data_IF_501704580576
#
_entry.id   IF_501704580576
#
_cell.length_a   1.000
_cell.length_b   1.000
_cell.length_c   1.000
_cell.angle_alpha   90.00
_cell.angle_beta   90.00
_cell.angle_gamma   90.00
#
_symmetry.space_group_name_H-M   'P 1'
#
loop_
_entity.id
_entity.type
_entity.pdbx_description
1 polymer ?
#
# COMPACT_ATOMS: atom_id res chain seq x y z
N UNK A 1 -2.43 5.01 -28.37
CA UNK A 1 -3.05 6.55 -27.91
C UNK A 1 -2.02 6.83 -26.92
N UNK A 2 -1.30 7.78 -26.30
CA UNK A 2 -0.40 7.99 -25.60
C UNK A 2 -1.72 8.97 -24.52
N UNK A 3 -1.82 7.99 -23.07
CA UNK A 3 -2.68 8.75 -22.10
C UNK A 3 -2.21 9.94 -21.94
N UNK A 4 -2.77 10.96 -21.47
CA UNK A 4 -2.41 12.50 -21.06
C UNK A 4 -2.06 13.07 -19.92
N UNK A 5 -2.26 11.97 -18.65
CA UNK A 5 -1.48 12.04 -17.30
C UNK A 5 -0.33 11.54 -17.72
N UNK A 6 0.35 11.21 -18.56
CA UNK A 6 1.24 10.74 -18.46
C UNK A 6 2.23 11.86 -19.15
N UNK A 7 1.92 12.83 -19.73
CA UNK A 7 2.56 14.12 -19.94
C UNK A 7 2.68 15.03 -18.75
N UNK A 8 2.05 14.84 -17.57
CA UNK A 8 1.77 15.94 -16.34
C UNK A 8 2.63 15.06 -15.48
N UNK A 9 3.54 14.20 -15.05
CA UNK A 9 4.30 13.35 -14.50
C UNK A 9 5.71 14.48 -14.11
N UNK A 10 5.48 14.79 -13.16
CA UNK A 10 6.65 15.48 -12.40
C UNK A 10 7.73 14.38 -11.95
N UNK A 11 8.78 14.27 -12.74
CA UNK A 11 9.30 13.16 -11.92
C UNK A 11 10.31 13.49 -11.03
N UNK A 12 10.39 12.78 -10.10
CA UNK A 12 11.30 12.94 -8.85
C UNK A 12 12.18 12.29 -8.90
N UNK A 13 13.06 11.63 -9.88
CA UNK A 13 13.96 10.94 -9.36
C UNK A 13 14.30 10.60 -11.21
N UNK A 14 15.73 10.87 -11.87
CA UNK A 14 16.63 10.66 -12.67
C UNK A 14 15.95 10.53 -14.29
N UNK A 15 16.37 11.00 -15.07
CA UNK A 15 15.75 10.85 -16.58
C UNK A 15 15.86 9.67 -16.90
N UNK A 16 15.13 9.33 -17.66
CA UNK A 16 14.76 7.82 -18.15
C UNK A 16 15.91 7.86 -18.90
N UNK A 17 16.70 6.61 -19.18
CA UNK A 17 17.77 7.06 -20.39
C UNK A 17 17.05 6.30 -21.29
N UNK A 18 15.77 6.55 -21.48
CA UNK A 18 15.31 5.99 -22.98
C UNK A 18 15.28 4.81 -23.33
N UNK A 19 15.15 3.60 -22.44
CA UNK A 19 14.58 2.67 -22.65
C UNK A 19 13.31 2.03 -22.52
N UNK A 20 12.13 1.64 -23.91
CA UNK A 20 11.46 1.26 -23.86
C UNK A 20 11.01 0.17 -22.77
N UNK A 21 10.04 0.22 -22.26
CA UNK A 21 9.61 -0.33 -21.20
C UNK A 21 8.07 -1.07 -21.49
N UNK A 22 7.46 -2.37 -21.88
CA UNK A 22 6.08 -2.24 -21.52
C UNK A 22 5.61 -3.49 -20.38
N UNK A 23 4.88 -2.78 -19.61
CA UNK A 23 3.99 -2.65 -18.47
C UNK A 23 3.19 -3.56 -18.71
N UNK A 24 2.01 -3.75 -19.84
CA UNK A 24 1.02 -4.65 -20.33
C UNK A 24 1.75 -6.21 -20.95
N UNK A 25 3.06 -6.17 -21.28
CA UNK A 25 3.53 -7.72 -21.59
C UNK A 25 4.01 -7.82 -19.65
N UNK A 26 4.29 -7.02 -19.22
CA UNK A 26 4.70 -7.81 -17.77
C UNK A 26 3.31 -8.54 -17.03
N UNK A 27 2.48 -7.39 -17.20
CA UNK A 27 1.06 -7.76 -16.64
C UNK A 27 0.42 -8.87 -17.34
N UNK A 28 0.56 -9.05 -18.49
CA UNK A 28 -0.21 -9.73 -19.42
C UNK A 28 0.70 -11.46 -19.26
N UNK A 29 2.37 -11.20 -19.12
CA UNK A 29 2.85 -12.14 -18.42
C UNK A 29 3.01 -13.03 -17.08
N UNK A 30 2.89 -12.24 -15.97
CA UNK A 30 2.47 -12.66 -14.33
C UNK A 30 1.40 -13.28 -14.42
N UNK A 31 0.14 -12.52 -15.59
CA UNK A 31 -1.37 -13.22 -15.35
C UNK A 31 -1.25 -14.76 -15.31
N UNK A 32 -0.54 -15.08 -16.63
CA UNK A 32 -0.46 -16.34 -17.61
C UNK A 32 0.69 -17.53 -17.09
N UNK A 33 1.77 -16.81 -16.68
CA UNK A 33 2.74 -17.48 -16.16
C UNK A 33 2.64 -18.48 -15.13
N UNK A 34 3.05 -19.74 -14.79
CA UNK A 34 3.24 -20.75 -13.62
C UNK A 34 4.68 -20.51 -13.11
N UNK A 35 5.94 -19.73 -13.75
CA UNK A 35 6.68 -19.53 -13.17
C UNK A 35 7.24 -18.19 -13.52
N UNK A 36 7.05 -17.48 -12.47
CA UNK A 36 7.78 -16.17 -12.80
C UNK A 36 9.34 -15.44 -12.55
N UNK A 37 9.76 -16.69 -11.69
CA UNK A 37 11.67 -16.37 -11.38
C UNK A 37 12.07 -16.32 -12.04
N UNK A 38 13.11 -14.91 -11.58
CA UNK A 38 14.34 -14.45 -12.61
C UNK A 38 15.08 -14.63 -11.55
N UNK A 39 16.42 -15.47 -12.60
CA UNK A 39 17.40 -15.62 -11.69
C UNK A 39 18.62 -14.39 -12.74
N UNK A 40 19.38 -13.30 -11.66
CA UNK A 40 20.23 -12.21 -12.37
C UNK A 40 21.56 -13.36 -12.89
N UNK A 41 22.03 -13.20 -13.74
CA UNK A 41 22.89 -14.09 -14.43
C UNK A 41 24.64 -13.75 -13.90
N UNK A 42 24.89 -13.90 -12.10
CA UNK A 42 25.89 -13.37 -11.68
C UNK A 42 26.90 -14.72 -11.74
N UNK A 43 28.58 -14.77 -11.91
CA UNK A 43 29.45 -15.44 -11.65
C UNK A 43 29.80 -16.13 -10.20
N UNK A 44 30.51 -16.90 -10.44
CA UNK A 44 31.01 -17.27 -8.80
C UNK A 44 31.45 -15.97 -8.18
N UNK A 45 32.45 -15.13 -8.69
CA UNK A 45 33.53 -14.18 -8.43
C UNK A 45 32.62 -13.19 -7.94
N UNK A 46 30.86 -12.86 -8.45
CA UNK A 46 30.65 -11.79 -8.53
C UNK A 46 29.33 -12.04 -6.95
N UNK A 47 29.04 -13.42 -6.94
CA UNK A 47 28.29 -14.27 -5.90
C UNK A 47 29.23 -13.82 -4.37
N UNK A 48 30.32 -14.40 -4.20
CA UNK A 48 31.42 -14.24 -3.27
C UNK A 48 31.73 -12.35 -3.44
N UNK A 49 31.80 -11.90 -3.68
CA UNK A 49 31.86 -10.37 -4.16
C UNK A 49 30.77 -10.29 -3.30
N UNK A 50 29.82 -10.01 -3.17
CA UNK A 50 28.51 -9.23 -2.72
C UNK A 50 28.19 -10.26 -1.82
N UNK A 51 28.38 -11.31 -1.31
CA UNK A 51 29.03 -11.93 0.17
C UNK A 51 29.94 -11.72 0.99
N UNK A 52 30.70 -10.57 0.35
CA UNK A 52 31.35 -10.07 1.23
C UNK A 52 31.06 -8.69 1.86
N UNK A 53 29.75 -8.14 1.76
CA UNK A 53 28.81 -7.20 1.77
C UNK A 53 27.68 -6.65 2.13
N UNK A 54 27.47 -8.13 1.66
CA UNK A 54 25.86 -8.09 2.15
C UNK A 54 25.33 -9.76 2.80
N UNK A 55 24.73 -10.20 3.33
CA UNK A 55 24.34 -11.48 4.39
C UNK A 55 23.73 -12.20 2.64
N UNK A 56 23.54 -13.07 1.85
CA UNK A 56 23.00 -14.27 1.06
C UNK A 56 21.80 -14.48 2.14
N UNK A 57 21.08 -14.61 0.95
CA UNK A 57 19.10 -14.63 1.05
C UNK A 57 18.89 -15.76 0.09
N UNK A 58 19.31 -17.47 0.40
CA UNK A 58 18.83 -17.96 -0.69
C UNK A 58 17.65 -18.63 -0.61
N UNK A 59 17.04 -18.31 0.71
CA UNK A 59 15.90 -19.35 1.05
C UNK A 59 14.98 -18.36 2.05
N UNK A 60 14.17 -19.13 2.27
CA UNK A 60 12.87 -18.57 3.27
C UNK A 60 13.49 -18.92 4.72
N UNK A 61 14.38 -19.39 4.75
CA UNK A 61 15.18 -20.14 6.04
C UNK A 61 16.47 -19.13 6.30
N UNK A 62 16.65 -18.70 5.35
CA UNK A 62 17.79 -17.07 5.57
C UNK A 62 17.36 -15.78 6.15
N UNK A 63 16.06 -16.13 6.08
CA UNK A 63 15.26 -14.82 6.37
C UNK A 63 15.00 -14.53 7.59
N UNK A 64 15.23 -15.93 8.13
CA UNK A 64 14.89 -15.95 10.00
C UNK A 64 16.28 -15.31 10.62
N UNK A 65 17.63 -15.77 10.01
CA UNK A 65 18.56 -15.52 10.44
C UNK A 65 18.94 -14.18 10.04
N UNK A 66 19.07 -13.36 8.64
CA UNK A 66 19.06 -12.17 8.24
C UNK A 66 19.56 -10.96 9.34
N UNK A 67 18.42 -11.22 9.92
CA UNK A 67 18.34 -10.02 11.34
C UNK A 67 19.98 -10.10 12.33
N UNK A 68 20.51 -11.51 12.32
CA UNK A 68 21.66 -11.81 13.12
C UNK A 68 22.88 -11.47 12.62
N UNK A 69 22.78 -11.91 11.23
CA UNK A 69 23.74 -11.47 10.19
C UNK A 69 24.07 -10.66 10.04
N UNK A 70 23.11 -9.17 9.74
CA UNK A 70 23.18 -7.87 9.51
C UNK A 70 24.05 -6.87 11.05
N UNK A 71 25.26 -6.18 10.41
CA UNK A 71 26.18 -5.95 11.19
C UNK A 71 26.17 -4.30 11.72
N UNK A 72 25.89 -3.57 12.47
CA UNK A 72 25.82 -2.16 12.88
C UNK A 72 24.36 -1.99 12.30
N UNK A 73 24.75 -0.61 11.43
CA UNK A 73 23.58 -0.24 10.44
C UNK A 73 23.55 -0.57 8.76
N UNK A 74 23.64 -1.58 9.30
CA UNK A 74 23.03 -2.63 7.38
C UNK A 74 22.60 -3.22 7.46
N UNK A 75 21.43 -2.76 6.68
CA UNK A 75 20.02 -2.78 6.27
C UNK A 75 19.76 -3.87 4.90
N UNK A 76 20.77 -4.28 4.54
CA UNK A 76 20.48 -5.40 2.91
C UNK A 76 20.79 -6.33 3.29
N UNK A 77 19.65 -7.76 2.85
CA UNK A 77 20.23 -9.15 2.33
C UNK A 77 20.64 -8.95 0.85
N UNK A 78 20.88 -10.03 0.29
CA UNK A 78 20.91 -10.30 -1.45
C UNK A 78 20.72 -11.30 -2.09
N UNK A 79 19.65 -11.59 -2.89
CA UNK A 79 19.51 -12.79 -3.52
C UNK A 79 19.87 -12.46 -5.10
N UNK A 80 20.16 -13.08 -5.83
CA UNK A 80 20.69 -13.26 -7.34
C UNK A 80 19.15 -13.93 -8.23
N UNK A 81 17.90 -14.37 -6.60
CA UNK A 81 16.88 -14.73 -7.71
C UNK A 81 15.79 -13.76 -7.40
N UNK A 82 14.71 -13.33 -8.61
CA UNK A 82 14.15 -12.89 -7.38
C UNK A 82 12.67 -13.98 -7.79
N UNK A 83 12.11 -14.29 -6.44
CA UNK A 83 10.82 -15.33 -6.74
C UNK A 83 9.72 -14.83 -5.88
N UNK A 84 8.63 -14.63 -6.31
CA UNK A 84 7.01 -14.17 -5.45
C UNK A 84 7.47 -15.52 -4.16
N UNK A 85 7.70 -16.59 -3.60
CA UNK A 85 7.90 -17.34 -2.45
C UNK A 85 8.84 -16.37 -1.71
N UNK A 86 9.91 -16.17 -1.92
CA UNK A 86 10.88 -15.44 -1.42
C UNK A 86 10.38 -14.09 -0.99
N UNK A 87 9.23 -13.68 -1.73
CA UNK A 87 9.10 -11.91 -1.80
C UNK A 87 8.07 -12.03 -0.37
N UNK A 88 7.02 -13.03 -0.38
CA UNK A 88 6.22 -13.24 0.48
C UNK A 88 6.79 -13.43 2.04
N UNK A 89 7.92 -14.07 1.73
CA UNK A 89 8.37 -14.81 2.69
C UNK A 89 9.13 -13.29 3.75
N UNK A 90 9.92 -12.36 2.89
CA UNK A 90 10.52 -10.91 3.40
C UNK A 90 9.65 -10.30 3.66
N UNK A 91 7.65 -9.74 3.13
CA UNK A 91 6.69 -9.14 3.32
C UNK A 91 6.67 -9.77 4.90
N UNK A 92 5.83 -11.02 4.91
CA UNK A 92 5.55 -11.81 6.12
C UNK A 92 6.87 -11.68 7.48
N UNK A 93 7.75 -11.48 7.32
CA UNK A 93 8.69 -11.12 8.42
C UNK A 93 8.61 -9.41 8.31
N UNK A 94 8.12 -8.67 7.87
CA UNK A 94 8.51 -6.89 7.89
C UNK A 94 9.74 -6.87 7.42
N UNK A 95 10.25 -7.61 6.27
CA UNK A 95 11.42 -6.82 5.42
C UNK A 95 11.06 -6.91 3.81
N UNK A 96 11.28 -5.32 3.82
CA UNK A 96 10.79 -4.45 2.69
C UNK A 96 11.30 -5.23 1.47
N UNK A 97 10.80 -5.91 0.69
CA UNK A 97 10.92 -6.27 -1.02
C UNK A 97 11.67 -5.30 -1.76
N UNK A 98 12.74 -5.70 -2.13
CA UNK A 98 13.19 -4.29 -3.10
C UNK A 98 14.06 -4.86 -3.81
N UNK A 99 14.72 -4.03 -5.09
CA UNK A 99 15.99 -4.30 -5.55
C UNK A 99 17.54 -3.26 -5.47
N UNK A 100 18.70 -3.81 -5.83
CA UNK A 100 19.79 -2.50 -5.78
C UNK A 100 19.78 -2.64 -7.26
N UNK A 101 20.24 -2.07 -8.34
CA UNK A 101 21.07 -1.47 -9.44
C UNK A 101 22.76 -1.91 -9.13
N UNK A 102 23.06 -2.89 -9.87
CA UNK A 102 24.14 -3.43 -9.52
C UNK A 102 25.17 -3.12 -10.87
N UNK A 103 24.19 -2.65 -12.39
CA UNK A 103 25.07 -2.72 -13.03
C UNK A 103 24.36 -2.00 -14.31
N UNK A 104 23.76 -1.20 -15.07
CA UNK A 104 22.90 -0.46 -16.50
C UNK A 104 21.80 -1.54 -16.50
N UNK A 105 20.94 -1.62 -16.25
CA UNK A 105 19.49 -2.32 -15.62
C UNK A 105 19.55 -3.65 -15.28
N UNK A 106 21.05 -3.79 -14.79
CA UNK A 106 21.04 -5.22 -13.80
C UNK A 106 20.70 -5.18 -12.77
N UNK A 107 19.76 -6.10 -12.13
CA UNK A 107 19.27 -5.69 -10.55
C UNK A 107 19.53 -6.42 -9.86
N UNK A 108 19.94 -6.65 -8.86
CA UNK A 108 20.13 -7.71 -7.27
C UNK A 108 19.22 -8.00 -6.48
N UNK A 109 17.70 -8.83 -6.36
CA UNK A 109 16.89 -9.04 -4.90
C UNK A 109 17.83 -8.77 -3.73
N UNK A 110 17.18 -7.13 -3.30
CA UNK A 110 18.17 -7.37 -1.81
C UNK A 110 16.96 -7.03 -0.94
N UNK A 111 16.63 -8.03 -0.11
CA UNK A 111 15.69 -7.36 0.56
C UNK A 111 16.27 -6.78 1.96
N UNK A 112 15.42 -5.36 2.19
CA UNK A 112 15.99 -4.72 3.37
C UNK A 112 15.10 -4.54 4.31
N UNK A 113 15.90 -4.92 5.58
CA UNK A 113 15.03 -4.49 7.03
C UNK A 113 16.03 -3.32 7.37
N UNK A 114 14.81 -2.26 8.02
CA UNK A 114 15.24 -0.89 8.07
C UNK A 114 15.28 -0.92 9.63
N UNK A 115 16.87 -0.29 9.96
CA UNK A 115 17.15 0.20 11.29
C UNK A 115 15.94 0.72 11.79
N UNK A 116 15.12 1.67 11.67
CA UNK A 116 13.90 1.88 12.26
C UNK A 116 12.80 1.95 10.77
N UNK A 117 11.41 1.86 11.74
CA UNK A 117 10.19 1.79 11.00
C UNK A 117 9.34 3.04 11.04
N UNK A 118 8.90 3.72 9.86
CA UNK A 118 8.28 5.00 9.91
C UNK A 118 6.75 3.96 10.15
N UNK A 119 5.67 4.10 11.32
CA UNK A 119 4.56 3.34 11.49
C UNK A 119 3.47 4.81 11.71
N UNK A 120 2.33 4.36 11.50
CA UNK A 120 1.21 5.06 12.05
C UNK A 120 0.37 4.38 12.50
N UNK A 121 -0.83 3.64 13.58
CA UNK A 121 -1.67 3.33 14.22
C UNK A 121 -2.93 4.30 13.35
N UNK A 122 -3.80 3.03 13.15
CA UNK A 122 -4.98 3.15 12.24
C UNK A 122 -6.27 3.17 13.12
N UNK A 123 -6.65 4.14 14.16
CA UNK A 123 -7.66 3.65 14.60
C UNK A 123 -8.21 5.37 15.20
N UNK A 124 -9.02 5.05 15.99
CA UNK A 124 -9.98 6.00 16.52
C UNK A 124 -9.56 6.94 17.53
N UNK A 125 -8.37 6.57 18.04
CA UNK A 125 -8.02 7.34 19.28
C UNK A 125 -6.94 6.86 20.53
N UNK A 126 -6.33 7.50 21.18
CA UNK A 126 -4.72 7.11 21.87
C UNK A 126 -4.91 6.07 22.89
N UNK A 127 -6.47 6.08 23.64
CA UNK A 127 -6.88 4.69 23.81
C UNK A 127 -6.38 3.16 23.56
N UNK A 128 -7.44 3.36 22.08
CA UNK A 128 -7.28 2.19 21.51
C UNK A 128 -5.62 1.75 20.18
N UNK A 129 -4.63 3.03 20.13
CA UNK A 129 -3.76 2.71 20.07
C UNK A 129 -3.08 2.17 20.85
N UNK A 130 -3.14 2.74 21.64
CA UNK A 130 -2.28 1.78 23.09
C UNK A 130 -2.70 0.69 23.37
N UNK A 131 -3.51 0.10 22.87
CA UNK A 131 -4.01 -1.70 23.25
C UNK A 131 -3.22 -2.29 21.89
N UNK A 132 -2.64 -1.66 21.25
CA UNK A 132 -2.00 -2.49 19.92
C UNK A 132 -0.61 -3.27 20.79
N UNK A 133 -0.64 -4.17 20.90
CA UNK A 133 0.98 -4.70 21.80
C UNK A 133 2.05 -4.41 20.39
N UNK A 134 2.86 -3.67 21.22
CA UNK A 134 4.21 -3.65 20.76
C UNK A 134 4.71 -2.22 20.14
N UNK A 135 3.54 -1.69 20.06
CA UNK A 135 3.39 -0.04 19.51
C UNK A 135 3.63 0.67 20.39
N UNK A 136 4.22 1.51 20.23
CA UNK A 136 5.17 2.93 21.36
C UNK A 136 4.20 3.47 21.55
N UNK A 137 4.15 3.29 23.18
CA UNK A 137 3.38 4.26 24.10
C UNK A 137 3.54 5.71 23.58
N UNK A 138 2.66 6.48 23.56
CA UNK A 138 2.35 8.05 22.63
C UNK A 138 1.47 8.45 24.02
N UNK A 139 1.57 10.24 23.52
CA UNK A 139 0.14 10.65 24.36
C UNK A 139 -0.68 11.74 23.29
N UNK A 140 -1.17 11.75 23.55
CA UNK A 140 -2.44 12.52 22.56
C UNK A 140 -2.32 11.79 21.34
N UNK A 141 -2.47 12.60 19.90
CA UNK A 141 -3.02 11.80 18.87
C UNK A 141 -1.80 11.51 18.17
N UNK A 142 -0.40 11.79 18.87
CA UNK A 142 1.02 11.29 18.53
C UNK A 142 0.50 10.00 18.13
N UNK A 143 1.50 9.19 16.54
CA UNK A 143 1.59 8.03 16.03
C UNK A 143 -0.42 7.57 16.00
N UNK A 144 -0.93 8.63 15.37
CA UNK A 144 -2.48 7.39 15.31
C UNK A 144 -2.75 8.54 13.88
N UNK A 145 -3.07 8.07 13.00
CA UNK A 145 -2.86 8.96 11.52
C UNK A 145 -4.14 9.42 11.17
N UNK A 146 -4.41 10.51 10.85
CA UNK A 146 -5.20 11.65 10.60
C UNK A 146 -5.47 12.22 9.24
N UNK A 147 -5.97 12.14 8.72
CA UNK A 147 -6.08 12.85 7.22
C UNK A 147 -6.26 13.86 6.87
N UNK A 148 -6.46 14.94 7.95
CA UNK A 148 -6.46 16.67 8.33
C UNK A 148 -5.18 16.95 8.22
N UNK A 149 -4.31 16.24 8.44
CA UNK A 149 -2.87 16.67 8.39
C UNK A 149 -2.11 16.96 7.21
N UNK A 150 -2.64 16.05 5.99
CA UNK A 150 -2.02 16.30 4.70
C UNK A 150 -2.59 17.83 3.77
N UNK A 151 -3.68 18.50 4.82
CA UNK A 151 -4.24 19.27 3.74
C UNK A 151 -4.94 19.05 2.35
N UNK A 152 -5.59 17.91 2.13
CA UNK A 152 -6.27 17.92 0.63
C UNK A 152 -7.27 18.91 0.53
N UNK A 153 -6.71 19.38 -0.92
CA UNK A 153 -7.70 20.64 -1.49
C UNK A 153 -9.63 20.28 -1.35
N UNK A 154 -10.16 20.76 -0.99
CA UNK A 154 -11.55 20.80 -1.24
C UNK A 154 -11.80 20.71 -2.67
N UNK A 155 -11.01 21.14 -3.57
CA UNK A 155 -11.23 21.11 -5.24
C UNK A 155 -11.28 19.37 -5.63
N UNK A 156 -10.66 18.60 -4.30
CA UNK A 156 -10.50 17.23 -4.67
C UNK A 156 -11.73 16.58 -4.13
N UNK A 157 -11.97 16.49 -2.87
CA UNK A 157 -13.11 16.14 -2.37
C UNK A 157 -14.42 16.57 -2.93
N UNK A 158 -14.75 17.35 -3.75
CA UNK A 158 -15.69 17.21 -4.25
C UNK A 158 -17.05 16.49 -4.71
N UNK A 159 -18.20 16.24 -4.33
CA UNK A 159 -19.21 15.23 -4.66
C UNK A 159 -19.18 15.48 -6.42
N UNK A 160 -19.32 14.20 -6.98
CA UNK A 160 -20.29 13.92 -7.94
C UNK A 160 -21.04 15.29 -8.39
N UNK A 161 -21.35 15.64 -9.71
CA UNK A 161 -22.67 16.06 -10.00
C UNK A 161 -22.55 16.05 -11.54
N UNK A 162 -23.83 14.77 -11.78
CA UNK A 162 -24.15 14.55 -12.95
C UNK A 162 -24.57 15.71 -14.05
N UNK A 163 -25.24 16.48 -13.59
CA UNK A 163 -25.90 17.68 -14.38
C UNK A 163 -25.02 18.48 -15.14
N UNK A 164 -23.88 18.81 -14.52
CA UNK A 164 -22.64 19.85 -14.23
C UNK A 164 -21.38 19.42 -14.95
N UNK A 165 -21.23 18.02 -15.08
CA UNK A 165 -19.88 17.24 -15.09
C UNK A 165 -18.99 18.05 -14.12
N UNK A 166 -19.10 17.71 -12.85
CA UNK A 166 -18.38 18.72 -11.60
C UNK A 166 -17.20 17.62 -11.64
N UNK A 167 -15.56 18.30 -11.97
CA UNK A 167 -14.60 17.39 -11.41
C UNK A 167 -14.91 16.67 -10.68
N UNK A 168 -14.67 15.34 -10.02
CA UNK A 168 -15.04 14.72 -8.86
C UNK A 168 -13.56 13.46 -9.06
N UNK A 169 -13.79 12.71 -8.61
CA UNK A 169 -12.45 11.76 -8.32
C UNK A 169 -13.23 10.14 -7.93
N UNK A 170 -12.81 9.22 -8.07
CA UNK A 170 -13.08 7.81 -7.69
C UNK A 170 -12.08 7.09 -7.72
N UNK A 171 -11.74 6.56 -5.90
CA UNK A 171 -10.81 5.75 -6.04
C UNK A 171 -11.32 4.11 -5.71
N UNK A 172 -10.38 3.14 -6.81
CA UNK A 172 -10.53 1.40 -7.27
C UNK A 172 -9.68 1.31 -6.23
N UNK A 173 -9.67 -0.04 -5.82
CA UNK A 173 -8.56 -1.35 -5.02
C UNK A 173 -8.98 -2.53 -5.97
N UNK A 174 -7.59 -2.77 -6.32
CA UNK A 174 -7.01 -4.33 -7.11
C UNK A 174 -8.03 -4.62 -8.33
N UNK A 175 -8.63 -3.28 -8.70
CA UNK A 175 -9.12 -3.21 -10.42
C UNK A 175 -8.12 -4.03 -11.44
N UNK A 176 -8.45 -5.00 -11.80
CA UNK A 176 -7.33 -5.46 -13.13
C UNK A 176 -7.21 -4.64 -13.65
N UNK A 177 -8.17 -3.99 -14.59
CA UNK A 177 -7.74 -2.83 -15.77
C UNK A 177 -7.01 -1.58 -15.28
N UNK A 178 -6.77 -1.52 -13.85
CA UNK A 178 -5.83 -0.60 -13.49
C UNK A 178 -4.43 -0.65 -13.39
N UNK A 179 -4.15 -1.72 -13.73
CA UNK A 179 -2.55 -2.36 -13.27
C UNK A 179 -1.60 -1.64 -14.50
N UNK A 180 -1.77 -1.57 -15.66
CA UNK A 180 -0.82 -1.22 -16.71
C UNK A 180 -0.98 -0.09 -16.28
N UNK A 181 -2.01 1.02 -15.98
CA UNK A 181 -1.89 2.36 -15.69
C UNK A 181 -1.32 2.65 -14.37
N UNK A 182 -1.09 2.16 -13.67
CA UNK A 182 -1.03 2.06 -11.90
C UNK A 182 0.90 2.38 -12.25
N UNK A 183 1.46 1.11 -13.05
CA UNK A 183 2.89 0.59 -12.69
C UNK A 183 3.39 1.27 -13.89
N UNK A 184 2.29 1.67 -15.04
CA UNK A 184 3.40 2.56 -15.94
C UNK A 184 3.44 4.38 -15.55
N UNK A 185 2.53 4.97 -14.60
CA UNK A 185 2.49 5.88 -13.80
C UNK A 185 3.66 5.92 -13.01
N UNK A 186 3.52 4.67 -11.96
CA UNK A 186 5.26 4.82 -11.07
C UNK A 186 6.35 5.07 -11.80
N UNK A 187 6.22 3.86 -12.93
CA UNK A 187 7.62 3.69 -14.00
C UNK A 187 7.90 4.98 -14.23
N UNK A 188 7.30 5.71 -14.81
CA UNK A 188 7.29 7.26 -15.17
C UNK A 188 7.90 8.41 -14.32
N UNK A 189 7.24 8.21 -12.97
CA UNK A 189 7.68 8.97 -11.82
C UNK A 189 8.88 9.01 -11.24
N UNK A 190 9.22 7.96 -11.51
CA UNK A 190 10.28 7.06 -10.22
C UNK A 190 11.88 6.41 -11.25
N UNK A 191 11.13 6.16 -12.45
CA UNK A 191 12.43 5.73 -13.34
C UNK A 191 12.38 4.47 -12.94
N UNK A 192 12.85 3.39 -13.81
CA UNK A 192 13.45 1.84 -13.49
C UNK A 192 14.37 2.10 -12.29
N UNK A 193 13.66 1.92 -11.26
CA UNK A 193 14.23 1.94 -9.54
C UNK A 193 14.19 0.08 -8.64
N UNK A 194 14.48 0.31 -7.63
CA UNK A 194 14.20 -0.79 -6.75
C UNK A 194 13.05 -1.55 -7.09
N UNK A 195 12.34 -1.05 -7.62
CA UNK A 195 10.73 -1.90 -8.02
C UNK A 195 10.77 -2.23 -9.30
N UNK A 196 11.91 -2.87 -9.83
CA UNK A 196 12.47 -2.93 -11.09
C UNK A 196 11.48 -4.30 -11.53
N UNK A 197 11.77 -4.22 -13.23
CA UNK A 197 11.00 -5.45 -13.39
C UNK A 197 10.80 -7.18 -13.19
N UNK A 198 11.81 -7.57 -13.03
CA UNK A 198 11.76 -8.52 -12.41
C UNK A 198 11.05 -8.56 -10.64
N UNK A 199 10.80 -7.33 -9.78
CA UNK A 199 10.22 -7.18 -9.22
C UNK A 199 8.62 -7.00 -9.14
N UNK A 200 8.51 -6.60 -10.09
CA UNK A 200 6.91 -5.76 -10.74
C UNK A 200 6.27 -7.15 -11.36
N UNK A 201 6.96 -8.19 -12.11
CA UNK A 201 6.50 -9.43 -12.11
C UNK A 201 6.54 -10.23 -11.02
N UNK A 202 6.87 -10.34 -10.25
CA UNK A 202 6.37 -11.28 -8.73
C UNK A 202 5.57 -10.84 -8.31
N UNK A 203 5.56 -9.29 -7.70
CA UNK A 203 4.04 -8.56 -7.37
C UNK A 203 2.73 -8.83 -8.03
N UNK A 204 3.31 -8.73 -9.45
CA UNK A 204 2.03 -9.11 -10.24
C UNK A 204 1.49 -10.28 -10.06
N UNK A 205 2.25 -11.26 -10.30
CA UNK A 205 2.20 -12.88 -9.96
C UNK A 205 1.62 -12.98 -8.91
N UNK A 206 2.04 -12.87 -7.73
CA UNK A 206 1.12 -12.53 -6.36
C UNK A 206 -0.11 -12.72 -6.44
N UNK A 207 -0.36 -10.93 -7.08
CA UNK A 207 -1.81 -10.23 -7.14
C UNK A 207 -2.67 -11.59 -7.93
N UNK A 208 -2.22 -11.66 -9.11
CA UNK A 208 -2.90 -12.88 -9.93
C UNK A 208 -3.13 -14.47 -9.27
N UNK A 209 -2.45 -14.34 -8.33
CA UNK A 209 -2.45 -15.56 -7.39
C UNK A 209 -2.97 -15.51 -5.84
N UNK A 210 -3.66 -15.03 -5.67
CA UNK A 210 -3.79 -14.38 -3.97
C UNK A 210 -4.09 -15.28 -3.31
N UNK A 211 -4.20 -16.68 -3.67
CA UNK A 211 -4.54 -18.35 -2.61
C UNK A 211 -3.13 -18.91 -2.70
N UNK A 212 -2.20 -18.14 -3.37
CA UNK A 212 -0.71 -19.02 -3.09
C UNK A 212 0.11 -18.39 -2.06
N UNK A 213 -0.24 -17.12 -1.92
CA UNK A 213 0.97 -16.16 -0.89
C UNK A 213 -0.08 -15.53 0.40
N UNK A 214 0.68 -15.65 1.30
CA UNK A 214 0.24 -14.93 2.69
C UNK A 214 -0.18 -13.54 2.23
N UNK A 215 0.67 -12.80 1.82
CA UNK A 215 0.66 -11.55 1.56
C UNK A 215 0.28 -11.52 0.27
N UNK A 216 -0.71 -10.51 0.73
CA UNK A 216 -1.95 -9.70 -0.19
C UNK A 216 -1.39 -8.35 -1.07
N UNK A 217 -1.22 -8.77 -2.43
CA UNK A 217 -1.14 -7.24 -3.33
C UNK A 217 -2.01 -6.20 -3.16
N UNK A 218 -1.95 -5.02 -3.09
CA UNK A 218 -3.17 -4.11 -2.80
C UNK A 218 -2.60 -2.90 -4.05
N UNK A 219 -3.46 -2.60 -4.70
CA UNK A 219 -2.80 -1.38 -5.81
C UNK A 219 -4.66 -0.45 -5.66
N UNK A 220 -3.77 0.77 -5.14
CA UNK A 220 -4.84 1.60 -5.71
C UNK A 220 -5.16 2.77 -6.60
N UNK A 221 -5.94 2.61 -7.19
CA UNK A 221 -5.88 3.79 -8.60
C UNK A 221 -7.21 4.91 -8.28
N UNK A 222 -6.67 6.04 -7.71
CA UNK A 222 -7.56 6.88 -8.02
C UNK A 222 -7.91 7.92 -9.43
N UNK A 223 -8.91 8.25 -9.90
CA UNK A 223 -8.78 8.21 -11.72
C UNK A 223 -10.11 9.53 -11.60
N UNK A 224 -9.91 10.49 -12.51
CA UNK A 224 -10.90 11.40 -12.60
C UNK A 224 -12.23 10.50 -13.31
N UNK A 225 -13.37 11.09 -12.24
CA UNK A 225 -14.40 10.53 -12.76
C UNK A 225 -15.09 10.26 -14.45
N UNK A 226 -15.75 9.70 -14.27
CA UNK A 226 -16.33 9.18 -15.79
C UNK A 226 -17.41 9.65 -15.55
N UNK A 227 -18.40 10.85 -16.76
CA UNK A 227 -19.86 11.00 -16.80
C UNK A 227 -20.19 10.60 -18.09
N UNK A 228 -19.84 10.70 -19.29
CA UNK A 228 -20.10 9.94 -20.52
C UNK A 228 -18.92 9.30 -21.10
N UNK A 229 -19.47 8.72 -21.83
CA UNK A 229 -18.60 8.27 -23.15
C UNK A 229 -18.20 9.06 -24.20
N UNK A 230 -18.22 10.24 -23.66
CA UNK A 230 -17.92 11.48 -24.82
C UNK A 230 -16.34 10.95 -25.26
N UNK A 231 -16.19 10.92 -26.47
CA UNK A 231 -14.67 10.56 -27.38
C UNK A 231 -14.10 11.84 -26.58
N UNK A 232 -12.71 11.04 -26.10
CA UNK A 232 -11.64 11.40 -25.75
C UNK A 232 -10.84 12.60 -26.70
N UNK A 233 -10.60 13.75 -26.31
CA UNK A 233 -10.16 14.68 -27.39
C UNK A 233 -8.56 14.78 -27.27
N UNK A 234 -7.97 14.21 -28.68
CA UNK A 234 -6.31 13.52 -28.00
C UNK A 234 -5.80 14.15 -27.82
N UNK A 235 -5.93 15.94 -28.49
CA UNK A 235 -5.11 16.62 -28.23
C UNK A 235 -5.42 17.72 -26.84
N UNK A 236 -6.21 17.46 -26.14
CA UNK A 236 -6.28 18.41 -24.97
C UNK A 236 -5.27 18.12 -23.91
N UNK A 237 -4.42 19.14 -23.15
CA UNK A 237 -3.56 19.57 -22.39
C UNK A 237 -4.19 19.25 -20.69
N UNK A 238 -5.59 18.79 -20.86
CA UNK A 238 -5.91 18.51 -19.43
C UNK A 238 -6.20 17.02 -19.28
N UNK A 239 -6.15 16.23 -18.16
CA UNK A 239 -6.66 15.30 -18.23
C UNK A 239 -8.34 15.25 -18.03
N UNK A 240 -8.23 13.95 -18.39
CA UNK A 240 -9.48 14.15 -18.99
C UNK A 240 -10.49 12.86 -18.02
N UNK A 241 -11.61 12.61 -18.22
CA UNK A 241 -12.56 12.23 -17.75
C UNK A 241 -12.39 9.88 -17.83
N UNK A 242 -12.10 9.45 -16.75
CA UNK A 242 -11.66 8.16 -16.52
C UNK A 242 -10.23 8.34 -16.53
N UNK A 243 -9.60 9.20 -17.18
CA UNK A 243 -8.04 8.99 -16.77
C UNK A 243 -7.45 8.98 -14.75
N UNK A 244 -6.28 8.21 -15.00
CA UNK A 244 -5.69 7.92 -13.56
C UNK A 244 -4.94 9.43 -13.54
N UNK A 245 -5.19 9.46 -12.13
CA UNK A 245 -4.21 10.93 -11.22
C UNK A 245 -3.38 10.70 -10.01
N UNK A 246 -3.76 9.62 -9.15
CA UNK A 246 -2.60 9.25 -8.33
C UNK A 246 -2.85 7.42 -8.13
N UNK A 247 -1.87 6.78 -7.56
CA UNK A 247 -2.07 5.69 -7.43
C UNK A 247 -0.95 5.30 -6.15
N UNK A 248 -1.44 3.73 -5.73
CA UNK A 248 -0.63 3.60 -4.62
C UNK A 248 -0.45 2.21 -4.74
N UNK A 249 0.82 1.33 -4.93
CA UNK A 249 1.34 -0.75 -4.35
C UNK A 249 1.52 -0.24 -3.13
N UNK A 250 0.79 -1.19 -2.11
CA UNK A 250 1.74 -1.58 -1.26
C UNK A 250 1.10 -3.13 -0.94
N UNK A 251 1.12 -3.58 0.04
CA UNK A 251 0.88 -5.51 0.40
C UNK A 251 0.37 -5.28 1.54
N UNK A 252 -0.65 -6.23 1.95
CA UNK A 252 -0.92 -6.67 3.65
C UNK A 252 -0.65 -7.99 4.06
N UNK A 253 -0.37 -7.90 5.34
CA UNK A 253 0.11 -8.80 6.19
C UNK A 253 -0.41 -9.36 7.56
N UNK A 254 -1.41 -9.79 7.64
CA UNK A 254 -2.21 -9.51 8.48
C UNK A 254 -3.43 -8.31 8.67
N UNK A 255 -3.34 -7.52 9.73
CA UNK A 255 -4.08 -6.57 9.47
C UNK A 255 -3.05 -5.58 9.44
N UNK A 256 -2.04 -5.86 8.91
CA UNK A 256 -0.33 -4.31 8.60
C UNK A 256 -0.87 -4.46 7.28
N UNK A 257 -1.41 -3.04 7.21
CA UNK A 257 -1.08 -2.23 5.37
C UNK A 257 0.50 -1.50 5.25
N UNK A 258 1.30 -1.88 4.91
CA UNK A 258 2.40 -1.77 4.38
C UNK A 258 2.74 -0.83 2.67
N UNK A 259 2.74 0.37 2.68
CA UNK A 259 3.24 1.06 1.50
C UNK A 259 4.31 1.12 1.16
N UNK A 260 4.42 0.91 -0.44
CA UNK A 260 5.76 0.35 -1.02
C UNK A 260 6.07 1.67 -1.72
N UNK A 261 5.22 1.69 -2.71
CA UNK A 261 5.35 3.15 -3.74
C UNK A 261 4.40 3.46 -3.98
N UNK A 262 4.07 5.07 -4.38
CA UNK A 262 2.94 5.93 -4.66
C UNK A 262 3.25 6.65 -6.02
N UNK A 263 2.50 7.15 -6.72
CA UNK A 263 2.69 8.28 -7.92
C UNK A 263 1.59 8.97 -8.17
N UNK A 264 1.58 10.17 -8.83
CA UNK A 264 0.23 11.09 -9.20
C UNK A 264 0.90 11.95 -10.39
N UNK A 265 -0.33 12.51 -10.66
CA UNK A 265 0.16 13.45 -12.15
C UNK A 265 -0.56 14.76 -11.84
N UNK A 266 -1.52 15.12 -10.57
CA UNK A 266 -2.07 16.56 -10.50
C UNK A 266 -1.03 16.89 -9.49
N UNK A 267 -1.48 18.53 -9.30
CA UNK A 267 -1.27 19.03 -7.75
C UNK A 267 -1.78 18.84 -6.95
N UNK A 268 -1.79 18.30 -5.79
CA UNK A 268 -2.19 17.70 -4.44
C UNK A 268 -2.86 16.47 -4.46
N UNK A 269 -2.25 15.60 -5.56
CA UNK A 269 -2.30 14.07 -5.92
C UNK A 269 -1.87 12.92 -4.88
N UNK A 270 -0.35 13.29 -4.57
CA UNK A 270 0.04 12.87 -3.34
C UNK A 270 -0.29 13.11 -2.05
N UNK A 271 -0.62 13.93 -1.56
CA UNK A 271 -1.92 13.94 -0.54
C UNK A 271 -3.00 13.63 -0.67
N UNK A 272 -3.69 13.51 -1.63
CA UNK A 272 -4.75 12.75 -1.93
C UNK A 272 -4.46 11.56 -1.59
N UNK A 273 -4.03 11.11 -2.56
CA UNK A 273 -3.15 9.73 -2.31
C UNK A 273 -3.33 9.08 -1.35
N UNK A 274 -2.01 9.97 -0.05
CA UNK A 274 -1.51 9.55 1.08
C UNK A 274 -3.30 9.17 2.26
N UNK A 275 -4.24 10.37 2.15
CA UNK A 275 -5.10 10.61 2.41
C UNK A 275 -6.39 9.42 2.44
N UNK A 276 -6.24 8.78 0.89
CA UNK A 276 -7.27 8.19 0.93
C UNK A 276 -6.75 6.75 1.63
N UNK A 277 -5.87 6.25 0.90
CA UNK A 277 -5.44 5.20 1.30
C UNK A 277 -5.33 4.64 2.56
N UNK A 278 -4.70 6.19 3.91
CA UNK A 278 -5.00 5.77 5.25
C UNK A 278 -6.46 5.56 5.39
N UNK A 279 -7.37 6.48 4.97
CA UNK A 279 -8.88 6.15 5.45
C UNK A 279 -9.40 4.98 4.81
N UNK A 280 -8.95 4.37 3.90
CA UNK A 280 -9.57 3.38 3.37
C UNK A 280 -9.15 2.08 3.73
N UNK A 281 -7.62 2.12 4.50
CA UNK A 281 -7.01 1.04 4.91
C UNK A 281 -7.49 1.06 6.74
N UNK A 282 -7.43 2.23 7.09
CA UNK A 282 -8.43 2.36 8.72
C UNK A 282 -9.81 1.61 8.38
N UNK A 283 -10.52 2.28 7.36
CA UNK A 283 -12.23 1.48 7.11
C UNK A 283 -12.10 0.17 7.34
N UNK A 284 -11.23 -0.54 6.21
CA UNK A 284 -11.13 -2.22 5.94
C UNK A 284 -11.02 -2.72 7.55
N UNK A 285 -10.73 -2.23 8.27
CA UNK A 285 -9.97 -2.90 9.50
C UNK A 285 -8.53 -2.80 9.70
N UNK A 286 -7.66 -2.72 8.93
CA UNK A 286 -6.09 -2.56 8.78
C UNK A 286 -5.80 -1.36 10.74
N UNK A 287 -5.18 -2.38 11.35
CA UNK A 287 -4.98 -1.21 12.80
C UNK A 287 -3.60 -0.76 12.45
N UNK A 288 -2.33 -1.05 11.84
CA UNK A 288 -1.30 -0.50 11.09
C UNK A 288 -0.90 -0.03 9.61
N UNK A 289 -0.03 0.92 9.67
CA UNK A 289 0.17 1.22 8.66
C UNK A 289 1.61 1.82 8.68
N UNK A 290 2.28 0.62 7.42
CA UNK A 290 4.42 0.68 7.90
C UNK A 290 3.85 1.31 6.32
N UNK A 291 4.92 2.84 6.66
CA UNK A 291 5.37 3.83 5.71
C UNK A 291 6.57 3.34 5.25
N UNK A 292 7.90 2.19 6.08
CA UNK A 292 8.82 1.89 5.32
C UNK A 292 9.83 3.11 6.40
N UNK A 293 10.75 3.80 5.51
CA UNK A 293 12.05 4.62 6.58
C UNK A 293 11.09 5.26 7.01
N UNK A 294 11.65 6.40 7.85
CA UNK A 294 11.34 7.64 8.23
C UNK A 294 11.50 8.77 7.47
N UNK A 295 10.75 9.84 6.67
CA UNK A 295 11.38 10.84 6.13
C UNK A 295 10.37 11.75 6.61
N UNK A 296 10.74 13.00 6.35
CA UNK A 296 10.40 14.16 6.83
C UNK A 296 8.97 14.40 6.48
N UNK A 297 8.20 14.47 5.54
CA UNK A 297 7.01 14.58 5.28
C UNK A 297 6.13 13.40 5.94
N UNK A 298 6.36 12.29 6.46
CA UNK A 298 5.83 11.21 7.60
C UNK A 298 5.52 11.24 9.02
N UNK A 299 6.21 13.09 9.21
CA UNK A 299 6.47 13.63 10.54
C UNK A 299 4.93 14.66 10.35
N UNK A 300 4.25 14.91 9.33
CA UNK A 300 3.49 15.21 8.89
C UNK A 300 2.25 14.61 9.60
N UNK A 301 2.33 12.91 8.94
CA UNK A 301 1.52 12.05 8.90
C UNK A 301 1.29 11.55 10.65
N UNK A 302 1.79 12.06 11.35
CA UNK A 302 1.90 11.90 13.07
C UNK A 302 2.92 10.56 13.02
N UNK A 303 3.48 9.88 12.28
CA UNK A 303 3.76 8.66 12.63
C UNK A 303 5.49 8.76 13.51
N UNK A 304 5.43 7.33 13.85
CA UNK A 304 6.28 7.06 15.04
C UNK A 304 7.72 6.64 14.60
N UNK A 305 8.84 6.69 15.52
CA UNK A 305 10.10 5.63 14.51
C UNK A 305 9.64 4.00 15.62
N UNK A 306 10.02 3.01 14.86
CA UNK A 306 10.07 1.70 15.66
C UNK A 306 11.28 1.23 15.55
N UNK A 307 12.07 0.83 16.46
CA UNK A 307 13.07 0.51 16.40
C UNK A 307 13.03 -1.43 15.77
N UNK A 308 13.54 -1.80 14.76
CA UNK A 308 14.21 -2.74 14.17
C UNK A 308 13.52 -4.51 14.62
N UNK A 309 14.12 -4.51 15.51
CA UNK A 309 14.12 -5.44 16.49
C UNK A 309 12.19 -5.98 17.22
N UNK A 310 11.88 -4.59 17.81
CA UNK A 310 10.47 -4.20 18.35
C UNK A 310 9.58 -4.51 16.90
N UNK A 311 9.87 -4.18 15.52
CA UNK A 311 9.06 -3.88 14.49
C UNK A 311 8.93 -5.49 14.17
N UNK A 312 9.95 -6.23 13.87
CA UNK A 312 10.13 -7.69 14.02
C UNK A 312 9.19 -8.78 14.90
N UNK A 313 9.36 -8.58 16.03
CA UNK A 313 8.35 -9.08 16.90
C UNK A 313 7.23 -8.30 16.82
N UNK A 314 6.67 -6.88 16.20
CA UNK A 314 5.65 -6.58 16.06
C UNK A 314 4.98 -7.62 14.89
N UNK A 315 5.31 -7.60 13.67
CA UNK A 315 4.76 -7.86 12.39
C UNK A 315 4.92 -9.60 12.58
N UNK A 316 5.51 -10.36 13.49
CA UNK A 316 5.57 -11.57 13.78
C UNK A 316 3.99 -12.13 14.21
N UNK A 317 3.92 -11.24 15.37
CA UNK A 317 2.75 -11.53 15.90
C UNK A 317 1.39 -11.06 15.25
N UNK A 318 1.37 -10.00 14.41
CA UNK A 318 0.23 -9.20 13.81
C UNK A 318 -0.26 -10.11 12.58
N UNK A 319 1.08 -10.66 12.03
CA UNK A 319 1.19 -11.45 10.46
C UNK A 319 0.06 -12.92 10.70
N UNK A 320 -0.55 -13.28 11.80
CA UNK A 320 -1.55 -14.51 11.81
C UNK A 320 -2.83 -13.81 12.27
N UNK A 321 -2.94 -12.51 12.51
CA UNK A 321 -4.35 -11.99 12.37
C UNK A 321 -5.03 -11.83 10.88
N UNK A 322 -6.36 -12.59 11.07
CA UNK A 322 -7.63 -12.76 10.66
C UNK A 322 -7.47 -11.61 9.42
N UNK A 323 -7.68 -11.39 8.06
CA UNK A 323 -7.66 -10.36 7.47
C UNK A 323 -9.29 -10.58 6.08
N UNK A 324 -9.45 -11.72 6.26
CA UNK A 324 -10.77 -11.83 5.32
C UNK A 324 -11.99 -10.52 5.37
N UNK A 325 -11.99 -9.95 6.54
CA UNK A 325 -13.06 -9.02 6.27
C UNK A 325 -12.36 -7.49 5.98
N UNK A 326 -11.17 -7.72 5.93
CA UNK A 326 -10.06 -6.58 5.25
C UNK A 326 -10.43 -6.92 3.62
N UNK A 327 -9.90 -7.99 3.60
CA UNK A 327 -10.26 -8.73 1.94
C UNK A 327 -11.42 -8.03 1.16
N UNK A 328 -12.47 -8.38 1.82
CA UNK A 328 -14.07 -8.69 1.51
C UNK A 328 -14.17 -7.13 1.06
N UNK A 329 -13.95 -5.99 2.41
CA UNK A 329 -14.06 -4.62 2.19
C UNK A 329 -13.57 -3.65 0.67
N UNK A 330 -12.15 -4.07 0.42
CA UNK A 330 -11.46 -3.77 -0.45
C UNK A 330 -11.72 -4.12 -1.79
N UNK A 331 -12.18 -5.65 -1.74
CA UNK A 331 -12.77 -6.07 -2.96
C UNK A 331 -14.43 -4.84 -3.64
N UNK A 332 -15.17 -5.01 -2.73
CA UNK A 332 -15.68 -4.16 -3.01
C UNK A 332 -16.04 -2.84 -3.66
N UNK A 333 -14.42 -2.05 -3.04
CA UNK A 333 -13.90 -1.24 -4.24
C UNK A 333 -13.24 -1.45 -5.48
N UNK A 334 -13.27 -2.46 -5.86
CA UNK A 334 -12.93 -2.49 -6.70
C UNK A 334 -13.77 -2.34 -7.97
N UNK A 335 -15.26 -2.20 -7.74
CA UNK A 335 -16.12 -1.21 -8.27
C UNK A 335 -15.87 0.31 -8.50
N UNK A 336 -14.99 0.85 -7.57
CA UNK A 336 -15.05 2.36 -7.35
C UNK A 336 -16.26 2.98 -6.54
N UNK A 337 -15.33 4.14 -6.07
CA UNK A 337 -16.37 4.72 -4.65
C UNK A 337 -15.56 6.36 -4.73
N UNK A 338 -16.74 7.53 -4.97
CA UNK A 338 -16.03 8.13 -4.91
C UNK A 338 -15.33 9.02 -3.81
N UNK A 339 -14.36 9.63 -4.40
CA UNK A 339 -13.42 10.00 -3.16
C UNK A 339 -14.22 10.65 -1.98
N UNK A 340 -15.36 11.70 -2.49
CA UNK A 340 -16.11 12.73 -1.47
C UNK A 340 -16.85 11.65 -0.32
N UNK A 341 -16.83 10.42 -0.58
CA UNK A 341 -18.06 10.11 0.53
C UNK A 341 -16.97 9.03 1.39
N UNK A 342 -15.25 8.97 1.15
CA UNK A 342 -14.54 8.42 2.44
C UNK A 342 -14.14 9.59 3.32
N UNK A 343 -14.32 11.13 2.77
CA UNK A 343 -14.24 12.60 3.36
C UNK A 343 -15.61 12.64 4.13
N UNK A 344 -16.72 12.71 3.52
CA UNK A 344 -17.84 13.02 4.10
C UNK A 344 -18.31 12.62 5.65
N UNK A 345 -17.99 11.54 6.32
CA UNK A 345 -17.92 11.11 7.64
C UNK A 345 -17.58 9.76 7.77
N UNK A 346 -17.50 9.31 9.41
CA UNK A 346 -16.82 8.02 9.39
C UNK A 346 -17.03 6.77 8.86
N UNK A 347 -16.64 6.49 7.81
CA UNK A 347 -16.98 5.28 7.45
C UNK A 347 -16.94 4.36 8.00
N UNK A 348 -18.44 3.43 8.11
CA UNK A 348 -18.77 2.83 9.33
C UNK A 348 -17.40 1.65 9.04
N UNK A 349 -17.10 1.23 9.84
CA UNK A 349 -15.53 0.08 10.08
C UNK A 349 -16.55 -0.98 9.68
N UNK A 350 -15.52 -1.49 8.72
CA UNK A 350 -15.50 -3.10 8.23
C UNK A 350 -16.24 -3.87 9.48
N UNK A 351 -17.67 -4.21 9.24
CA UNK A 351 -18.13 -5.10 10.45
C UNK A 351 -17.40 -4.94 12.28
N UNK A 352 -17.61 -3.98 12.62
CA UNK A 352 -17.69 -3.90 14.01
C UNK A 352 -17.57 -5.55 14.47
N UNK A 353 -16.76 -6.05 15.24
CA UNK A 353 -16.81 -7.77 15.78
C UNK A 353 -17.66 -7.38 16.60
N UNK A 354 -18.82 -8.03 16.42
CA UNK A 354 -19.80 -8.42 16.72
C UNK A 354 -19.75 -8.83 18.19
N UNK A 355 -18.66 -9.47 18.90
CA UNK A 355 -18.52 -10.18 19.82
C UNK A 355 -17.69 -9.05 20.27
N UNK A 356 -17.13 -8.09 19.96
CA UNK A 356 -16.26 -7.03 20.88
C UNK A 356 -16.85 -6.40 22.39
N UNK A 357 -16.25 -6.57 22.90
CA UNK A 357 -16.54 -5.72 24.40
C UNK A 357 -17.43 -4.56 24.48
N UNK A 358 -17.17 -3.35 23.35
CA UNK A 358 -18.04 -2.11 23.20
C UNK A 358 -19.11 -2.60 22.37
N UNK A 359 -19.17 -3.36 21.32
CA UNK A 359 -20.32 -3.66 20.91
C UNK A 359 -21.15 -4.64 21.83
N UNK A 360 -21.09 -5.49 22.50
CA UNK A 360 -21.98 -5.95 23.53
C UNK A 360 -22.56 -4.96 24.51
N UNK A 361 -21.85 -4.25 25.17
CA UNK A 361 -22.01 -2.94 25.90
C UNK A 361 -23.08 -1.92 25.27
N UNK A 362 -22.64 -1.92 24.19
CA UNK A 362 -23.96 -1.05 23.67
C UNK A 362 -25.30 -1.52 23.14
N UNK A 363 -25.24 -3.08 23.17
CA UNK A 363 -26.35 -4.15 22.47
C UNK A 363 -27.22 -4.09 23.71
N UNK A 364 -26.38 -4.19 24.96
CA UNK A 364 -27.05 -4.49 26.44
C UNK A 364 -27.63 -2.79 26.34
N UNK A 365 -27.08 -1.81 26.27
CA UNK A 365 -28.01 -0.62 26.49
C UNK A 365 -28.52 -0.33 25.94
N UNK A 366 -28.88 -0.65 24.44
CA UNK A 366 -30.16 -0.59 24.08
C UNK A 366 -31.68 -1.59 24.26
N UNK A 367 -31.05 -2.82 24.56
CA UNK A 367 -31.81 -3.85 25.76
C UNK A 367 -32.75 -3.24 26.59
N UNK A 368 -31.70 -2.60 27.72
CA UNK A 368 -32.50 -2.23 28.37
C UNK A 368 -33.16 -0.62 28.15
N UNK A 369 -32.91 0.10 27.47
CA UNK A 369 -33.86 1.39 27.15
C UNK A 369 -35.13 0.51 26.24
N UNK A 370 -34.76 -0.43 25.86
CA UNK A 370 -36.31 -0.66 24.87
C UNK A 370 -37.68 -1.50 26.31
N UNK A 371 -36.49 -2.22 26.89
CA UNK A 371 -37.06 -2.85 28.18
C UNK A 371 -37.82 -1.54 29.30
N UNK A 372 -36.87 -0.51 29.38
CA UNK A 372 -37.79 0.59 30.21
C UNK A 372 -38.97 1.30 29.67
N UNK A 373 -38.66 1.59 28.43
CA UNK A 373 -39.51 2.06 27.24
C UNK A 373 -41.13 1.17 27.14
N UNK A 374 -40.97 -0.54 27.30
CA UNK A 374 -42.14 -1.10 27.54
C UNK A 374 -42.61 -0.89 28.82
N UNK A 375 -42.43 -0.72 29.91
CA UNK A 375 -42.52 -1.02 31.21
C UNK A 375 -43.20 0.62 31.36
N UNK A 376 -42.95 1.51 30.98
CA UNK A 376 -43.49 2.71 31.02
C UNK A 376 -44.86 2.54 29.68
N UNK A 377 -44.89 1.63 28.95
CA UNK A 377 -46.18 1.91 28.10
C UNK A 377 -47.21 0.95 28.83
N UNK A 378 -46.65 0.14 29.70
CA UNK A 378 -47.61 -0.60 30.85
C UNK A 378 -48.41 -0.16 31.85
N UNK A 379 -48.00 1.05 32.53
CA UNK A 379 -48.35 1.90 33.10
C UNK A 379 -48.96 2.65 32.82
#
# INVERSE_FOLDING_TARGET
MHATYLQRVTQHFREDKGKEFNIEAEVSYASQATDVRHLVPLTKADVQHFSSFFPPVKSKDDLETLPAKLKGNEELGFSPLFDPSLIDACCQRGIFPLAVEISENIFLFAPKLHMERAICALVDGAAQRNTISGFPFCEGDEGIFNKDCLGVSRKLTKTPNESTHRPSFEIFVNRQADLVDVFTLIRRQHGENWLCAPLRVCLLHMFFNPTKYATKIIITAIRYRKYNEMPILESSPLIQEGELVACEIGYLVGDIYASATGAYCISGGGALQLSLTGVCMKSAGCRLWDLGMMMSYKRSLQCVSLPRKKWQSMVSVRRTNPNEHILRYLHDLEKGLPVSDFFKTAVPPAIADLNSKSQRKKRLKKEAAIQRKAERMRE
#
